data_IF_262462263574
#
_entry.id   IF_262462263574
#
_cell.length_a   1.000
_cell.length_b   1.000
_cell.length_c   1.000
_cell.angle_alpha   90.00
_cell.angle_beta   90.00
_cell.angle_gamma   90.00
#
_symmetry.space_group_name_H-M   'P 1'
#
loop_
_entity.id
_entity.type
_entity.pdbx_description
1 polymer ?
#
# COMPACT_ATOMS: atom_id res chain seq x y z
N UNK A 1 23.63 -46.15 -2.08
CA UNK A 1 24.61 -45.34 -2.27
C UNK A 1 24.66 -45.32 -3.68
N UNK A 2 23.65 -44.06 -4.44
CA UNK A 2 23.93 -43.37 -5.11
C UNK A 2 24.32 -42.06 -5.61
N UNK A 3 25.32 -42.60 -6.66
CA UNK A 3 26.20 -42.30 -7.31
C UNK A 3 26.41 -41.00 -8.62
N UNK A 4 26.27 -39.51 -7.36
CA UNK A 4 25.90 -38.40 -8.14
C UNK A 4 27.07 -38.28 -9.68
N UNK A 5 28.02 -39.01 -9.66
CA UNK A 5 29.03 -38.59 -10.52
C UNK A 5 28.57 -38.95 -11.63
N UNK A 6 27.57 -40.19 -12.31
CA UNK A 6 27.06 -40.43 -13.55
C UNK A 6 25.76 -39.56 -14.08
N UNK A 7 25.31 -38.34 -13.70
CA UNK A 7 24.61 -37.99 -13.77
C UNK A 7 25.52 -36.72 -14.97
N UNK A 8 24.98 -36.93 -16.14
CA UNK A 8 25.00 -35.91 -17.79
C UNK A 8 24.37 -34.96 -17.00
N UNK A 9 25.35 -33.71 -17.31
CA UNK A 9 25.08 -31.88 -17.49
C UNK A 9 23.74 -31.92 -17.93
N UNK A 10 23.52 -32.74 -19.24
CA UNK A 10 22.34 -32.51 -20.41
C UNK A 10 20.75 -32.68 -19.35
N UNK A 11 21.04 -33.86 -18.05
CA UNK A 11 19.84 -34.19 -17.36
C UNK A 11 19.92 -33.13 -16.75
N UNK A 12 20.74 -32.69 -15.90
CA UNK A 12 20.28 -31.32 -15.09
C UNK A 12 19.96 -30.07 -15.27
N UNK A 13 20.57 -30.25 -16.83
CA UNK A 13 19.97 -28.83 -17.53
C UNK A 13 18.43 -29.03 -17.77
N UNK A 14 17.75 -30.34 -18.44
CA UNK A 14 16.26 -30.64 -18.57
C UNK A 14 15.49 -30.27 -17.07
N UNK A 15 16.44 -30.96 -15.95
CA UNK A 15 15.62 -31.29 -14.60
C UNK A 15 15.67 -29.79 -14.16
N UNK A 16 17.06 -28.66 -14.50
CA UNK A 16 16.30 -27.39 -14.39
C UNK A 16 14.73 -26.39 -14.90
N UNK A 17 15.28 -26.66 -16.56
CA UNK A 17 13.91 -26.38 -17.29
C UNK A 17 12.57 -26.85 -16.81
N UNK A 18 12.41 -28.24 -16.33
CA UNK A 18 11.16 -29.06 -15.91
C UNK A 18 10.35 -27.97 -14.64
N UNK A 19 11.77 -27.87 -13.82
CA UNK A 19 11.34 -26.80 -12.63
C UNK A 19 10.95 -25.62 -12.92
N UNK A 20 11.75 -24.59 -14.05
CA UNK A 20 11.08 -23.47 -14.33
C UNK A 20 9.74 -23.21 -14.88
N UNK A 21 9.65 -24.54 -16.01
CA UNK A 21 8.35 -24.80 -16.36
C UNK A 21 7.30 -24.74 -15.58
N UNK A 22 7.20 -25.66 -14.70
CA UNK A 22 6.79 -26.55 -13.16
C UNK A 22 6.24 -24.96 -12.68
N UNK A 23 7.11 -24.12 -12.12
CA UNK A 23 6.78 -22.89 -11.78
C UNK A 23 5.84 -21.59 -12.55
N UNK A 24 6.31 -21.67 -13.67
CA UNK A 24 5.43 -20.58 -14.68
C UNK A 24 4.22 -21.23 -14.70
N UNK A 25 4.50 -22.29 -15.19
CA UNK A 25 2.60 -23.18 -14.72
C UNK A 25 2.51 -22.69 -13.66
N UNK A 26 2.66 -22.87 -12.67
CA UNK A 26 1.99 -22.46 -10.85
C UNK A 26 1.44 -20.90 -11.15
N UNK A 27 2.67 -20.41 -11.60
CA UNK A 27 2.46 -18.52 -11.43
C UNK A 27 1.64 -18.11 -12.70
N UNK A 28 0.88 -19.07 -13.76
CA UNK A 28 0.26 -18.76 -14.76
C UNK A 28 -0.84 -19.36 -14.66
N UNK A 29 -1.24 -21.04 -13.46
CA UNK A 29 -2.63 -21.22 -13.16
C UNK A 29 -2.83 -20.93 -12.04
N UNK A 30 -1.90 -19.57 -11.01
CA UNK A 30 -2.29 -19.43 -9.70
C UNK A 30 -3.78 -18.79 -10.07
N UNK A 31 -4.72 -19.04 -9.54
CA UNK A 31 -6.31 -18.13 -9.99
C UNK A 31 -5.25 -16.87 -9.39
N UNK A 32 -5.84 -15.83 -10.03
CA UNK A 32 -5.92 -14.06 -9.40
C UNK A 32 -7.20 -14.30 -8.77
N UNK A 33 -7.19 -14.25 -7.28
CA UNK A 33 -7.85 -14.43 -6.44
C UNK A 33 -8.80 -13.17 -6.77
N UNK A 34 -10.29 -13.80 -6.95
CA UNK A 34 -11.40 -13.24 -7.59
C UNK A 34 -11.43 -11.92 -6.58
N UNK A 35 -11.07 -10.72 -7.45
CA UNK A 35 -12.00 -9.39 -6.73
C UNK A 35 -13.04 -9.51 -6.45
N UNK A 36 -13.16 -10.64 -4.68
CA UNK A 36 -14.10 -10.25 -4.46
C UNK A 36 -15.24 -9.08 -4.26
N UNK A 37 -15.63 -8.84 -4.65
CA UNK A 37 -16.85 -7.22 -4.48
C UNK A 37 -16.73 -7.25 -3.31
N UNK A 38 -15.95 -6.09 -2.21
CA UNK A 38 -16.09 -6.21 -0.72
C UNK A 38 -17.42 -6.43 -0.62
N UNK A 39 -18.05 -7.29 0.35
CA UNK A 39 -19.89 -7.27 0.90
C UNK A 39 -19.68 -5.44 1.07
N UNK A 40 -21.10 -4.95 0.36
CA UNK A 40 -20.99 -3.64 0.59
C UNK A 40 -21.60 -2.79 1.80
N UNK A 41 -20.13 -3.43 2.36
CA UNK A 41 -20.04 -2.55 3.76
C UNK A 41 -20.82 -1.15 4.00
N UNK A 42 -21.72 -0.86 5.00
CA UNK A 42 -22.56 0.65 4.78
C UNK A 42 -21.46 1.48 4.44
N UNK A 43 -20.82 1.90 4.01
CA UNK A 43 -19.91 2.51 3.15
C UNK A 43 -20.13 4.58 4.61
N UNK A 44 -19.02 4.24 5.58
CA UNK A 44 -19.24 5.52 6.05
C UNK A 44 -18.86 6.43 5.00
N UNK A 45 -19.71 7.80 4.93
CA UNK A 45 -19.31 8.55 3.92
C UNK A 45 -18.62 9.71 4.00
N UNK A 46 -17.59 10.44 3.52
CA UNK A 46 -16.46 10.95 3.98
C UNK A 46 -16.89 12.41 3.61
N UNK A 47 -17.12 13.38 4.76
CA UNK A 47 -17.12 14.58 4.23
C UNK A 47 -16.06 15.50 3.36
N UNK A 48 -16.44 16.34 2.05
CA UNK A 48 -15.29 16.87 1.81
C UNK A 48 -14.87 18.24 2.52
N UNK A 49 -14.11 18.64 2.93
CA UNK A 49 -13.51 19.48 3.83
C UNK A 49 -11.55 19.85 3.78
N UNK A 50 -11.42 20.53 4.30
CA UNK A 50 -9.81 20.48 5.15
C UNK A 50 -10.12 19.94 6.36
N UNK A 51 -8.90 19.14 6.71
CA UNK A 51 -9.01 18.30 7.90
C UNK A 51 -7.79 19.24 8.59
N UNK A 52 -7.47 18.86 9.87
CA UNK A 52 -6.31 19.56 10.88
C UNK A 52 -5.40 17.68 11.11
N UNK A 53 -4.56 17.59 11.53
CA UNK A 53 -3.66 15.94 11.62
C UNK A 53 -4.15 15.53 13.18
N UNK A 54 -5.11 16.14 13.98
CA UNK A 54 -5.49 16.27 14.97
C UNK A 54 -7.46 15.68 14.50
N UNK A 55 -7.60 16.46 13.94
CA UNK A 55 -9.11 15.56 13.17
C UNK A 55 -8.73 14.36 12.67
N UNK A 56 -7.96 14.03 11.50
CA UNK A 56 -7.61 13.08 10.79
C UNK A 56 -7.34 11.78 11.51
N UNK A 57 -6.44 11.59 12.85
CA UNK A 57 -6.32 10.78 13.80
C UNK A 57 -7.41 10.15 13.98
N UNK A 58 -8.74 10.43 14.06
CA UNK A 58 -9.86 9.35 14.69
C UNK A 58 -10.41 8.59 13.59
N UNK A 59 -9.71 9.06 12.43
CA UNK A 59 -10.16 8.24 10.93
C UNK A 59 -9.65 6.78 10.81
N UNK A 60 -9.16 5.83 11.77
CA UNK A 60 -8.01 4.86 11.80
C UNK A 60 -8.90 3.86 10.86
N UNK A 61 -10.19 3.75 10.81
CA UNK A 61 -10.76 2.69 10.42
C UNK A 61 -10.79 1.58 11.83
N UNK A 62 -10.53 1.87 12.88
CA UNK A 62 -10.70 1.48 13.75
C UNK A 62 -12.83 1.32 14.57
N UNK A 63 -13.16 2.27 14.31
CA UNK A 63 -14.85 3.02 14.14
C UNK A 63 -15.37 2.33 12.98
N UNK A 64 -16.11 0.95 12.41
CA UNK A 64 -16.80 1.08 11.05
C UNK A 64 -17.70 1.95 11.26
N UNK A 65 -18.54 3.21 11.97
CA UNK A 65 -18.90 4.30 11.37
C UNK A 65 -18.30 5.30 10.67
N UNK A 66 -17.09 5.46 11.38
CA UNK A 66 -16.13 6.32 10.44
C UNK A 66 -15.71 6.08 8.91
N UNK A 67 -15.12 6.84 8.48
CA UNK A 67 -14.33 6.41 7.01
C UNK A 67 -13.03 6.36 7.79
N UNK A 68 -12.10 5.88 6.64
CA UNK A 68 -10.70 5.67 6.63
C UNK A 68 -9.96 6.81 6.03
N UNK A 69 -9.53 7.70 6.80
CA UNK A 69 -8.60 8.59 5.65
C UNK A 69 -7.17 8.36 5.44
N UNK A 70 -6.18 9.24 4.66
CA UNK A 70 -5.17 9.08 4.79
C UNK A 70 -4.43 10.91 3.99
N UNK A 71 -3.47 11.03 4.97
CA UNK A 71 -2.84 12.35 4.51
C UNK A 71 -1.76 12.18 3.69
N UNK A 72 -1.59 12.58 2.55
CA UNK A 72 -0.27 12.70 1.91
C UNK A 72 -0.15 14.37 0.87
N UNK A 73 0.88 14.80 1.32
CA UNK A 73 1.38 16.22 0.90
C UNK A 73 0.42 16.92 0.21
N UNK A 74 -0.27 17.45 1.53
CA UNK A 74 -1.14 18.95 1.95
C UNK A 74 -2.96 18.58 0.93
N UNK A 75 -2.92 17.17 0.82
CA UNK A 75 -4.88 16.04 0.66
C UNK A 75 -4.89 14.97 1.68
N UNK A 76 -5.91 15.27 2.08
CA UNK A 76 -6.87 13.94 2.34
C UNK A 76 -7.20 13.16 1.31
N UNK A 77 -6.85 11.93 1.38
CA UNK A 77 -7.79 10.52 0.84
C UNK A 77 -8.26 9.68 1.25
N UNK A 78 -9.74 9.51 0.56
CA UNK A 78 -10.52 8.41 1.24
C UNK A 78 -10.42 7.10 0.67
N UNK A 79 -9.57 6.28 1.31
CA UNK A 79 -9.24 5.04 1.59
C UNK A 79 -10.38 3.79 2.18
N UNK A 80 -11.99 4.45 1.88
CA UNK A 80 -12.84 3.40 3.31
C UNK A 80 -13.05 2.13 2.69
N UNK A 81 -13.18 2.69 1.12
CA UNK A 81 -13.30 1.57 0.40
C UNK A 81 -12.60 0.21 0.16
N UNK A 82 -10.91 0.46 1.11
CA UNK A 82 -9.74 -0.33 1.11
C UNK A 82 -9.27 -0.76 2.54
N UNK A 83 -10.69 -0.95 2.92
CA UNK A 83 -10.85 -1.39 4.20
C UNK A 83 -9.67 -2.67 4.74
N UNK A 84 -9.73 -3.56 3.98
CA UNK A 84 -8.64 -4.76 4.37
C UNK A 84 -7.27 -4.32 4.21
N UNK A 85 -7.01 -3.62 3.94
CA UNK A 85 -5.76 -2.77 3.20
C UNK A 85 -4.88 -1.51 4.28
N UNK A 86 -5.93 -0.53 4.39
CA UNK A 86 -5.95 0.35 5.71
C UNK A 86 -6.86 0.03 6.57
N UNK A 87 -7.76 -0.57 7.08
CA UNK A 87 -8.24 -0.63 8.78
C UNK A 87 -7.56 -1.59 9.11
N UNK A 88 -8.12 -1.67 10.34
CA UNK A 88 -6.97 -2.57 11.73
C UNK A 88 -7.11 -4.09 10.78
N UNK A 89 -5.49 -4.18 11.14
CA UNK A 89 -4.78 -5.73 10.32
C UNK A 89 -4.86 -5.71 9.28
N UNK A 90 -4.84 -4.53 8.30
CA UNK A 90 -4.49 -4.17 6.84
C UNK A 90 -2.60 -4.13 7.14
N UNK A 91 -2.05 -4.45 5.66
CA UNK A 91 -0.82 -4.22 5.91
C UNK A 91 -0.13 -2.75 6.06
N UNK A 92 -0.96 -2.49 5.34
CA UNK A 92 -1.28 -0.36 5.27
C UNK A 92 -1.67 0.48 6.65
N UNK A 93 -2.25 -0.35 7.38
CA UNK A 93 -3.29 0.12 8.25
C UNK A 93 -2.00 1.68 9.12
N UNK A 94 -1.26 1.30 9.75
CA UNK A 94 0.10 2.30 10.11
C UNK A 94 -0.22 3.75 9.67
N UNK A 95 -0.96 3.88 7.84
CA UNK A 95 -1.04 5.19 7.30
C UNK A 95 -2.63 5.72 7.29
N UNK A 96 -3.52 5.11 8.26
CA UNK A 96 -4.68 5.53 8.59
C UNK A 96 -4.53 6.41 9.61
N UNK A 97 -5.32 7.84 9.53
CA UNK A 97 -5.86 8.80 10.26
C UNK A 97 -4.26 9.64 10.38
N UNK A 98 -2.88 9.75 9.70
CA UNK A 98 -2.00 9.89 9.73
C UNK A 98 -1.33 10.97 8.44
N UNK A 99 -0.30 11.54 8.60
CA UNK A 99 0.29 12.16 7.22
C UNK A 99 1.23 11.24 7.00
N UNK A 100 1.04 10.75 5.94
CA UNK A 100 2.06 9.45 5.61
C UNK A 100 3.20 9.80 4.24
N UNK A 101 2.78 11.11 4.47
CA UNK A 101 3.86 11.83 2.74
C UNK A 101 5.22 11.32 3.21
N UNK A 102 5.83 11.69 4.20
CA UNK A 102 7.57 11.24 4.75
C UNK A 102 7.53 9.89 4.62
N UNK A 103 6.84 9.16 5.18
CA UNK A 103 6.88 8.03 5.05
C UNK A 103 6.49 6.94 3.61
N UNK A 104 5.82 7.28 2.79
CA UNK A 104 5.92 7.08 1.47
C UNK A 104 7.02 7.43 0.52
N UNK A 105 7.69 8.84 0.74
CA UNK A 105 9.08 9.02 0.14
C UNK A 105 10.46 8.29 0.26
N UNK A 106 10.21 7.94 1.61
CA UNK A 106 11.37 7.24 2.24
C UNK A 106 11.02 5.58 2.41
N UNK A 107 10.01 5.27 1.63
CA UNK A 107 9.41 3.63 1.82
C UNK A 107 9.41 3.11 3.75
N UNK A 108 9.26 3.56 4.41
CA UNK A 108 9.12 3.49 5.46
C UNK A 108 7.57 3.35 6.04
N UNK A 109 7.17 2.04 6.93
CA UNK A 109 5.93 1.56 7.33
C UNK A 109 6.18 2.28 9.13
N UNK A 110 6.98 2.71 9.28
CA UNK A 110 7.66 3.13 11.19
C UNK A 110 6.62 4.26 11.52
N UNK A 111 5.77 4.10 12.91
CA UNK A 111 5.45 5.07 13.34
C UNK A 111 5.97 6.46 13.47
N UNK A 112 7.17 6.57 14.28
CA UNK A 112 8.30 7.37 14.01
C UNK A 112 7.99 8.27 12.95
N UNK A 113 8.02 7.50 11.85
CA UNK A 113 8.13 8.43 10.15
C UNK A 113 7.04 9.59 10.50
N UNK A 114 5.60 8.72 10.46
CA UNK A 114 4.25 9.50 10.48
C UNK A 114 4.38 10.97 10.73
N UNK A 115 3.25 11.50 10.49
CA UNK A 115 2.87 13.04 11.04
C UNK A 115 4.31 14.29 11.00
N UNK A 116 5.13 13.97 10.17
CA UNK A 116 6.41 14.76 10.09
C UNK A 116 5.96 15.57 9.33
N UNK A 117 6.56 16.64 9.54
CA UNK A 117 6.70 17.67 8.07
C UNK A 117 7.37 17.33 7.08
N UNK A 118 7.32 17.41 6.25
CA UNK A 118 7.91 17.08 4.78
C UNK A 118 8.96 18.08 4.49
N UNK A 119 9.76 18.40 4.80
CA UNK A 119 11.18 18.92 4.52
C UNK A 119 11.25 18.17 2.94
N UNK A 120 11.10 18.83 1.96
CA UNK A 120 11.09 18.18 0.60
C UNK A 120 12.98 19.04 0.33
N UNK A 121 13.41 19.61 1.25
CA UNK A 121 15.17 19.84 0.58
C UNK A 121 15.50 19.14 1.60
N UNK A 122 15.43 18.06 2.26
CA UNK A 122 16.59 17.00 2.62
C UNK A 122 16.02 15.65 2.35
N UNK A 123 15.15 15.92 1.23
CA UNK A 123 14.72 14.89 0.69
C UNK A 123 15.70 14.72 -0.65
N UNK A 124 16.26 13.24 -1.14
CA UNK A 124 16.68 12.64 -2.44
C UNK A 124 16.09 13.05 -3.52
N UNK A 125 16.26 13.58 -4.71
CA UNK A 125 15.70 13.34 -5.96
C UNK A 125 14.80 11.85 -6.25
N UNK A 126 15.45 10.44 -5.84
CA UNK A 126 14.50 9.55 -5.95
C UNK A 126 13.74 9.33 -5.10
N UNK A 127 13.60 10.26 -4.02
CA UNK A 127 12.76 10.11 -2.75
C UNK A 127 11.41 10.99 -2.98
N UNK A 128 11.88 12.12 -3.58
CA UNK A 128 10.75 13.16 -4.35
C UNK A 128 9.99 12.57 -5.35
N UNK A 129 10.37 11.88 -6.27
CA UNK A 129 10.24 10.84 -7.47
C UNK A 129 9.20 10.12 -6.84
N UNK A 130 9.59 9.25 -6.01
CA UNK A 130 8.82 8.23 -5.04
C UNK A 130 7.69 8.90 -4.71
N UNK A 131 7.56 9.76 -3.56
CA UNK A 131 6.34 10.53 -3.33
C UNK A 131 5.45 11.03 -4.73
N UNK A 132 6.32 11.42 -5.57
CA UNK A 132 5.55 12.31 -6.57
C UNK A 132 4.43 10.50 -7.22
N UNK A 133 5.33 9.84 -7.38
CA UNK A 133 4.50 8.40 -7.63
C UNK A 133 3.30 8.24 -7.15
N UNK A 134 3.41 8.11 -5.61
CA UNK A 134 2.35 7.73 -4.73
C UNK A 134 1.50 8.87 -4.28
N UNK A 135 1.67 10.06 -4.88
CA UNK A 135 0.87 10.90 -5.09
C UNK A 135 -0.10 11.15 -6.19
N UNK A 136 0.30 10.48 -7.26
CA UNK A 136 -0.39 10.36 -8.36
C UNK A 136 -1.23 9.02 -8.43
N UNK A 137 -0.57 7.92 -7.81
CA UNK A 137 -1.51 6.59 -7.56
C UNK A 137 -2.26 7.00 -6.57
N UNK A 138 -2.32 7.71 -5.51
CA UNK A 138 -3.78 7.94 -4.78
C UNK A 138 -4.67 8.78 -5.42
N UNK A 139 -4.04 10.00 -5.92
CA UNK A 139 -5.30 10.57 -6.89
C UNK A 139 -5.86 9.95 -7.85
N UNK A 140 -5.47 8.91 -8.95
CA UNK A 140 -6.09 8.38 -9.38
C UNK A 140 -7.61 7.17 -9.04
N UNK A 141 -7.12 6.40 -8.21
CA UNK A 141 -8.01 5.68 -7.04
C UNK A 141 -8.57 5.88 -6.04
N UNK A 142 -8.08 6.90 -5.35
CA UNK A 142 -9.00 7.80 -4.08
C UNK A 142 -9.58 8.93 -4.10
N UNK A 143 -10.43 9.64 -3.90
CA UNK A 143 -11.64 10.85 -3.67
C UNK A 143 -10.15 11.49 -2.73
N UNK A 144 -9.86 12.81 -3.08
CA UNK A 144 -9.61 13.50 -2.42
C UNK A 144 -10.62 14.38 -1.59
N UNK A 145 -10.74 14.81 -0.65
CA UNK A 145 -11.43 15.17 -0.25
C UNK A 145 -11.09 16.68 0.28
N UNK A 146 -10.13 16.84 0.62
CA UNK A 146 -9.62 18.31 0.76
C UNK A 146 -8.02 18.70 1.25
N UNK A 147 -7.81 19.50 2.06
CA UNK A 147 -6.15 19.90 2.48
C UNK A 147 -6.32 19.28 3.52
N UNK A 148 -5.03 19.13 3.61
CA UNK A 148 -4.43 18.71 5.24
C UNK A 148 -3.90 19.92 5.75
N UNK A 149 -4.21 20.30 7.01
CA UNK A 149 -3.63 21.65 7.58
C UNK A 149 -2.62 21.34 8.87
N UNK A 150 -1.20 20.94 8.75
CA UNK A 150 -0.18 20.62 9.30
C UNK A 150 0.14 21.75 10.39
#
# INVERSE_FOLDING_TARGET
MFDISSISTDEIQYAILIIVIIYLIKVLLTPQKPIVPAVPRKVPVAEKRDYTLKELSKYTGADENLPILVGIKDKVYDVTYKHSTYGPGGAYHVFSGHDAAYCLAVNSTSESDLDKPLDESKLTQEQLDTLSNWISFFGERYPVLGKLIV
#
